data_IF_864563313237
#
_entry.id   IF_864563313237
#
_cell.length_a   1.000
_cell.length_b   1.000
_cell.length_c   1.000
_cell.angle_alpha   90.00
_cell.angle_beta   90.00
_cell.angle_gamma   90.00
#
_symmetry.space_group_name_H-M   'P 1'
#
loop_
_entity.id
_entity.type
_entity.pdbx_description
1 polymer ?
#
# COMPACT_ATOMS: atom_id res chain seq x y z
N UNK A 1 3.35 11.10 13.77
CA UNK A 1 3.05 10.53 13.03
C UNK A 1 1.51 10.99 12.76
N UNK A 2 1.02 10.80 11.27
CA UNK A 2 -0.27 10.66 11.26
C UNK A 2 -1.08 10.01 11.90
N UNK A 3 -2.75 10.35 12.25
CA UNK A 3 -3.71 9.71 12.72
C UNK A 3 -4.61 9.10 11.03
N UNK A 4 -4.63 7.70 11.35
CA UNK A 4 -5.31 7.06 10.42
C UNK A 4 -6.63 6.35 11.05
N UNK A 5 -7.75 6.93 10.93
CA UNK A 5 -9.25 6.03 11.01
C UNK A 5 -9.40 4.64 10.73
N UNK A 6 -8.04 3.77 12.00
CA UNK A 6 -8.47 2.41 10.62
C UNK A 6 -9.31 1.42 10.52
N UNK A 7 -10.07 1.58 11.69
CA UNK A 7 -11.50 0.29 11.42
C UNK A 7 -12.22 1.19 10.07
N UNK A 8 -12.37 2.59 10.13
CA UNK A 8 -13.09 2.98 9.11
C UNK A 8 -12.84 2.70 7.34
N UNK A 9 -10.86 2.60 8.36
CA UNK A 9 -10.40 2.29 6.52
C UNK A 9 -10.38 0.79 6.20
N UNK A 10 -10.20 -0.04 7.07
CA UNK A 10 -10.26 -1.62 7.05
C UNK A 10 -11.60 -1.65 6.35
N UNK A 11 -12.78 -1.95 6.53
CA UNK A 11 -14.32 -1.65 6.52
C UNK A 11 -14.43 -0.97 4.57
N UNK A 12 -13.67 -0.12 4.45
CA UNK A 12 -13.64 0.81 3.51
C UNK A 12 -12.98 -0.09 2.19
N UNK A 13 -11.76 -0.57 2.80
CA UNK A 13 -10.94 -1.39 1.57
C UNK A 13 -11.82 -2.99 1.55
N UNK A 14 -12.41 -3.87 2.97
CA UNK A 14 -13.16 -4.73 2.67
C UNK A 14 -14.23 -4.71 1.39
N UNK A 15 -15.43 -3.63 1.47
CA UNK A 15 -15.88 -3.30 0.51
C UNK A 15 -15.69 -3.64 -1.00
N UNK A 16 -13.96 -2.63 -1.03
CA UNK A 16 -13.51 -2.04 -2.57
C UNK A 16 -12.79 -4.35 -2.90
N UNK A 17 -12.86 -4.97 -1.82
CA UNK A 17 -11.93 -5.87 -2.25
C UNK A 17 -12.84 -7.03 -3.24
N UNK A 18 -11.83 -7.31 -4.03
CA UNK A 18 -13.16 -8.90 -5.27
C UNK A 18 -12.80 -9.72 -5.09
N UNK A 19 -11.47 -10.23 -4.23
CA UNK A 19 -10.87 -11.55 -4.46
C UNK A 19 -11.27 -12.27 -2.75
N UNK A 20 -10.35 -13.44 -2.28
CA UNK A 20 -10.45 -13.66 -1.14
C UNK A 20 -9.71 -12.67 0.03
N UNK A 21 -10.63 -12.40 0.69
CA UNK A 21 -10.11 -11.23 1.99
C UNK A 21 -8.77 -12.26 2.75
N UNK A 22 -9.27 -13.12 2.66
CA UNK A 22 -8.57 -14.12 3.47
C UNK A 22 -7.26 -15.40 2.40
N UNK A 23 -6.98 -14.97 1.37
CA UNK A 23 -5.98 -15.05 0.50
C UNK A 23 -5.24 -14.61 -0.11
N UNK A 24 -4.16 -14.96 -0.90
CA UNK A 24 -3.01 -14.70 -1.16
C UNK A 24 -2.52 -13.42 -1.00
N UNK A 25 -3.84 -12.57 -1.42
CA UNK A 25 -3.21 -10.69 -1.71
C UNK A 25 -4.36 -10.17 -1.15
N UNK A 26 -4.92 -10.98 0.38
CA UNK A 26 -5.78 -10.22 1.60
C UNK A 26 -4.88 -9.75 2.83
N UNK A 27 -5.51 -9.88 3.87
CA UNK A 27 -5.57 -8.91 4.73
C UNK A 27 -4.00 -9.77 5.50
N UNK A 28 -3.77 -11.06 4.91
CA UNK A 28 -2.45 -11.69 6.09
C UNK A 28 -1.43 -11.31 5.26
N UNK A 29 -1.24 -11.13 3.57
CA UNK A 29 -0.04 -10.19 3.20
C UNK A 29 -0.08 -8.71 3.54
N UNK A 30 -1.33 -8.11 3.66
CA UNK A 30 -0.83 -6.93 4.24
C UNK A 30 -0.04 -6.77 5.00
N UNK A 31 -0.78 -7.31 6.28
CA UNK A 31 0.01 -7.52 8.22
C UNK A 31 1.42 -8.20 7.73
N UNK A 32 1.99 -9.14 6.66
CA UNK A 32 3.21 -8.88 6.55
C UNK A 32 3.87 -8.31 6.14
N UNK A 33 3.27 -7.83 4.79
CA UNK A 33 4.13 -6.23 4.17
C UNK A 33 4.25 -4.80 5.71
N UNK A 34 3.40 -5.38 5.90
CA UNK A 34 3.20 -3.80 7.18
C UNK A 34 4.79 -4.15 8.04
N UNK A 35 4.35 -5.34 8.48
CA UNK A 35 5.48 -5.72 9.17
C UNK A 35 7.13 -5.87 8.53
N UNK A 36 7.42 -5.67 7.51
CA UNK A 36 8.72 -5.59 6.37
C UNK A 36 8.89 -4.53 6.34
N UNK A 37 7.66 -3.45 6.06
CA UNK A 37 8.18 -2.14 5.52
C UNK A 37 8.51 -1.41 6.81
N UNK A 38 7.58 -1.51 8.02
CA UNK A 38 8.14 -0.72 8.95
C UNK A 38 9.60 -1.18 9.15
N UNK A 39 10.09 -2.18 9.57
CA UNK A 39 11.43 -2.64 9.89
C UNK A 39 12.48 -2.59 8.58
N UNK A 40 12.09 -2.12 7.53
CA UNK A 40 12.46 -1.46 6.83
C UNK A 40 13.23 -0.26 6.91
N UNK A 41 11.66 0.71 6.97
CA UNK A 41 11.47 2.15 6.64
C UNK A 41 12.34 2.83 8.22
N UNK A 42 12.65 2.28 9.65
CA UNK A 42 13.33 2.59 10.76
C UNK A 42 15.33 2.19 10.39
N UNK A 43 15.42 1.83 9.23
CA UNK A 43 16.30 1.31 8.61
C UNK A 43 17.22 2.34 7.40
N UNK A 44 16.54 3.04 6.97
CA UNK A 44 16.28 3.63 5.79
C UNK A 44 15.92 5.36 5.94
N UNK A 45 15.36 5.46 7.06
CA UNK A 45 14.46 7.12 7.54
C UNK A 45 13.17 6.95 6.66
N UNK A 46 12.83 5.80 6.29
CA UNK A 46 11.68 6.21 5.42
C UNK A 46 10.50 6.61 6.05
N UNK A 47 9.62 7.29 5.45
CA UNK A 47 8.35 7.67 5.94
C UNK A 47 7.70 6.36 6.30
N UNK A 48 7.15 6.55 8.12
CA UNK A 48 6.69 5.58 8.58
C UNK A 48 4.74 5.58 8.00
N UNK A 49 4.43 6.89 7.53
CA UNK A 49 2.73 7.30 7.46
C UNK A 49 2.97 6.37 6.20
N UNK A 50 3.69 6.75 5.00
CA UNK A 50 3.30 6.29 3.49
C UNK A 50 3.48 4.97 3.18
N UNK A 51 4.63 4.04 4.22
CA UNK A 51 4.98 2.67 4.36
C UNK A 51 3.28 1.79 4.94
N UNK A 52 2.85 2.89 5.89
CA UNK A 52 1.93 1.94 6.82
C UNK A 52 0.57 1.70 5.53
N UNK A 53 0.54 3.07 5.09
CA UNK A 53 -0.94 3.29 4.04
C UNK A 53 -0.68 2.73 2.97
N UNK A 54 0.68 2.28 2.51
CA UNK A 54 0.98 1.32 1.01
C UNK A 54 0.55 -0.27 1.41
N UNK A 55 0.91 -0.45 2.39
CA UNK A 55 0.89 -1.96 3.12
C UNK A 55 -0.75 -2.56 3.16
N UNK A 56 -1.59 -1.37 3.12
CA UNK A 56 -3.29 -2.02 3.60
C UNK A 56 -3.44 -1.45 2.29
N UNK A 57 -3.01 -0.61 1.27
CA UNK A 57 -4.35 -0.22 0.21
C UNK A 57 -3.34 -0.31 -0.91
N UNK A 58 -2.08 -0.72 -1.09
CA UNK A 58 -1.46 -1.59 -2.60
C UNK A 58 -2.48 -2.33 -3.54
N UNK A 59 -2.72 -3.53 -2.68
CA UNK A 59 -3.64 -4.40 -3.57
C UNK A 59 -5.32 -4.43 -3.28
N UNK A 60 -5.92 -3.09 -2.73
CA UNK A 60 -7.02 -3.26 -2.24
C UNK A 60 -7.94 -3.14 -3.31
N UNK A 61 -7.70 -2.70 -4.99
CA UNK A 61 -8.59 -2.51 -5.79
C UNK A 61 -8.06 -3.96 -6.87
N UNK A 62 -7.29 -4.73 -5.97
CA UNK A 62 -7.29 -6.02 -6.65
C UNK A 62 -8.54 -6.94 -6.95
N UNK A 63 -8.81 -7.11 -8.79
CA UNK A 63 -9.79 -7.85 -8.84
C UNK A 63 -9.59 -9.56 -9.45
N UNK A 64 -8.21 -9.86 -9.54
CA UNK A 64 -7.71 -10.97 -9.38
C UNK A 64 -6.71 -11.94 -8.96
N UNK A 65 -6.69 -12.93 -8.03
CA UNK A 65 -5.21 -13.24 -7.40
C UNK A 65 -4.21 -13.58 -8.71
N UNK A 66 -4.88 -13.45 -10.03
CA UNK A 66 -3.38 -13.98 -10.38
C UNK A 66 -3.45 -12.46 -11.53
N UNK A 67 -3.19 -12.34 -12.53
CA UNK A 67 -2.97 -11.50 -13.72
C UNK A 67 -3.75 -10.12 -13.44
N UNK A 68 -3.34 -9.05 -12.82
CA UNK A 68 -4.19 -8.04 -13.18
C UNK A 68 -3.68 -6.59 -12.97
N UNK A 69 -3.26 -6.32 -14.69
CA UNK A 69 -2.00 -5.51 -15.12
C UNK A 69 -3.05 -3.53 -14.47
N UNK A 70 -4.00 -3.73 -13.73
CA UNK A 70 -4.31 -2.33 -14.16
C UNK A 70 -4.42 -2.00 -11.66
N UNK A 71 -4.33 -3.29 -11.47
CA UNK A 71 -4.48 -3.26 -9.92
C UNK A 71 -4.06 -2.03 -9.28
N UNK A 72 -2.79 -1.83 -9.78
CA UNK A 72 -1.63 -0.70 -9.08
C UNK A 72 -2.28 0.61 -9.16
N UNK A 73 -2.90 0.64 -10.60
CA UNK A 73 -3.76 2.35 -11.27
C UNK A 73 -4.94 2.90 -10.27
N UNK A 74 -5.82 1.32 -9.97
CA UNK A 74 -6.90 1.29 -9.12
C UNK A 74 -6.69 1.41 -7.89
N UNK A 75 -5.25 0.80 -7.22
CA UNK A 75 -5.29 1.03 -6.11
C UNK A 75 -4.81 2.63 -5.73
N UNK A 76 -4.08 3.22 -6.94
CA UNK A 76 -3.73 4.50 -6.27
C UNK A 76 -4.58 5.65 -6.11
N UNK A 77 -5.63 5.23 -7.03
CA UNK A 77 -6.66 6.13 -7.42
C UNK A 77 -7.86 6.02 -6.27
N UNK A 78 -8.43 5.16 -5.38
CA UNK A 78 -8.79 5.04 -4.72
C UNK A 78 -7.84 5.17 -3.30
N UNK A 79 -6.51 5.19 -3.15
CA UNK A 79 -5.86 5.57 -2.31
C UNK A 79 -6.32 7.55 -2.33
N UNK A 80 -5.76 8.04 -3.64
CA UNK A 80 -5.96 9.48 -3.77
C UNK A 80 -7.36 9.85 -2.99
N UNK A 81 -8.62 9.49 -3.16
CA UNK A 81 -9.78 9.45 -2.80
C UNK A 81 -10.12 9.94 -1.29
N UNK A 82 -9.49 8.58 -0.57
CA UNK A 82 -9.82 8.95 0.84
C UNK A 82 -8.75 9.63 1.80
N UNK A 83 -7.37 10.24 0.72
CA UNK A 83 -7.28 11.55 1.45
C UNK A 83 -8.12 12.68 2.10
N UNK A 84 -7.82 13.04 3.32
CA UNK A 84 -8.71 14.20 3.96
C UNK A 84 -9.97 13.27 4.17
N UNK A 85 -9.85 12.21 4.30
CA UNK A 85 -11.41 11.27 4.31
C UNK A 85 -10.90 10.61 5.60
N UNK A 86 -10.34 9.53 5.27
CA UNK A 86 -9.84 8.11 6.64
C UNK A 86 -8.03 8.52 7.22
N UNK A 87 -7.44 9.43 6.07
CA UNK A 87 -6.62 9.44 6.75
C UNK A 87 -5.69 11.02 6.22
N UNK A 88 -4.67 12.01 6.45
CA UNK A 88 -4.53 13.14 5.93
C UNK A 88 -2.84 13.40 5.67
N UNK A 89 -2.41 13.25 4.24
CA UNK A 89 -1.12 13.03 4.21
C UNK A 89 -0.81 14.55 3.19
N UNK A 90 0.25 15.09 3.36
CA UNK A 90 0.57 16.23 2.60
C UNK A 90 0.44 16.07 1.16
N UNK A 91 0.78 16.81 0.28
CA UNK A 91 1.00 16.66 -1.00
C UNK A 91 2.25 15.87 -1.32
N UNK A 92 3.16 16.20 -0.97
CA UNK A 92 4.40 15.11 -1.14
C UNK A 92 4.01 13.73 -0.51
N UNK A 93 3.70 13.75 0.29
CA UNK A 93 3.66 12.09 1.27
C UNK A 93 2.40 11.39 -0.09
N UNK A 94 1.31 11.95 -0.43
CA UNK A 94 0.65 11.58 -0.95
C UNK A 94 0.94 11.20 -2.63
N UNK A 95 1.82 11.95 -3.31
CA UNK A 95 2.66 11.58 -4.58
C UNK A 95 3.41 10.29 -4.28
N UNK A 96 4.44 10.04 -3.11
CA UNK A 96 4.94 8.82 -2.96
C UNK A 96 3.97 7.74 -2.86
N UNK A 97 2.86 7.68 -1.96
CA UNK A 97 1.80 6.67 -1.68
C UNK A 97 1.17 5.73 -3.40
N UNK A 98 0.91 7.20 -3.69
CA UNK A 98 0.53 6.90 -5.05
C UNK A 98 1.06 6.23 -6.33
N UNK A 99 2.33 6.97 -6.25
CA UNK A 99 3.45 6.63 -7.11
C UNK A 99 3.83 5.35 -6.90
N UNK A 100 3.72 4.49 -5.59
CA UNK A 100 4.17 3.55 -4.96
C UNK A 100 3.63 2.66 -5.22
N UNK A 101 1.89 2.83 -4.92
CA UNK A 101 0.59 1.86 -5.15
C UNK A 101 0.95 1.60 -6.93
N UNK A 102 0.88 2.61 -7.75
CA UNK A 102 0.39 2.34 -9.12
C UNK A 102 1.94 1.58 -9.79
N UNK A 103 2.26 1.72 -9.12
CA UNK A 103 4.01 1.02 -10.00
C UNK A 103 4.25 -0.07 -8.95
N UNK A 104 3.76 -0.22 -8.23
CA UNK A 104 4.07 -1.45 -7.59
C UNK A 104 5.13 -3.40 -8.22
N UNK A 105 3.26 -3.37 -9.23
CA UNK A 105 3.40 -4.44 -9.77
C UNK A 105 4.48 -4.61 -10.91
N UNK A 106 5.09 -3.43 -11.40
CA UNK A 106 6.23 -3.40 -12.16
C UNK A 106 7.61 -3.67 -12.32
N UNK A 107 8.01 -4.32 -11.03
CA UNK A 107 9.39 -4.63 -10.96
C UNK A 107 10.21 -3.40 -11.12
N UNK A 108 9.74 -1.67 -11.03
CA UNK A 108 10.99 -1.00 -10.83
C UNK A 108 11.59 -0.57 -9.69
N UNK A 109 12.83 0.06 -9.80
CA UNK A 109 13.24 0.40 -8.83
C UNK A 109 13.17 1.97 -8.58
N UNK A 110 13.50 2.50 -7.32
CA UNK A 110 13.34 4.13 -7.05
C UNK A 110 14.70 4.53 -5.80
N UNK A 111 15.31 5.92 -6.49
CA UNK A 111 16.24 6.54 -5.74
C UNK A 111 15.22 6.80 -4.55
N UNK A 112 13.97 7.07 -4.56
CA UNK A 112 13.37 7.50 -3.43
C UNK A 112 13.39 6.49 -2.24
N UNK A 113 13.83 6.56 -0.59
CA UNK A 113 13.60 5.35 -0.26
C UNK A 113 12.14 5.30 0.75
N UNK A 114 11.58 5.85 0.65
CA UNK A 114 10.32 6.06 0.83
C UNK A 114 9.51 4.59 0.17
N UNK A 115 9.86 5.11 -1.52
CA UNK A 115 9.06 4.33 -1.99
C UNK A 115 10.31 2.81 -2.42
N UNK A 116 10.94 2.94 -2.31
CA UNK A 116 11.41 1.50 -2.90
C UNK A 116 11.32 0.91 -1.16
N UNK A 117 10.98 1.39 -0.39
CA UNK A 117 11.48 0.74 1.32
C UNK A 117 9.48 -0.12 1.12
N UNK A 118 8.85 0.23 0.38
CA UNK A 118 7.19 0.34 0.07
C UNK A 118 7.79 -1.15 -0.81
N UNK A 119 8.05 -1.03 -1.66
CA UNK A 119 8.27 -2.30 -2.77
C UNK A 119 9.28 -3.44 -2.71
N UNK A 120 10.09 -3.07 -1.78
CA UNK A 120 10.88 -4.02 -1.03
C UNK A 120 10.16 -4.81 -0.28
N UNK A 121 8.98 -4.05 0.63
CA UNK A 121 8.21 -4.69 1.79
C UNK A 121 7.44 -5.78 1.07
N UNK A 122 6.93 -5.26 -0.28
CA UNK A 122 5.77 -6.27 -1.11
C UNK A 122 6.75 -7.41 -1.42
N UNK A 123 7.63 -7.20 -2.18
CA UNK A 123 8.77 -8.34 -3.00
C UNK A 123 9.11 -9.70 -1.37
N UNK A 124 9.56 -9.06 -0.51
CA UNK A 124 10.12 -9.74 0.69
C UNK A 124 8.95 -10.96 0.41
N UNK A 125 7.61 -10.28 0.93
CA UNK A 125 6.83 -11.29 1.72
C UNK A 125 6.45 -12.70 0.12
N UNK A 126 6.15 -11.74 -1.26
CA UNK A 126 6.02 -12.67 -2.22
C UNK A 126 6.81 -13.61 -2.43
N UNK A 127 8.13 -13.27 -2.24
CA UNK A 127 9.20 -13.40 -2.82
C UNK A 127 10.21 -14.42 -3.43
#
# INVERSE_FOLDING_TARGET
MIEISLEPLLTTIQNEFKTDWNGLHGIHHWNRVLGHGIRIAKKRNADLDVVTLFALLHDSCRWSDGYDSRHGERGAEFAYGLNGKLFCLDDSQLDDLCFAIRHHPGGEISTNPTIQTCWDADRLDLG
#
